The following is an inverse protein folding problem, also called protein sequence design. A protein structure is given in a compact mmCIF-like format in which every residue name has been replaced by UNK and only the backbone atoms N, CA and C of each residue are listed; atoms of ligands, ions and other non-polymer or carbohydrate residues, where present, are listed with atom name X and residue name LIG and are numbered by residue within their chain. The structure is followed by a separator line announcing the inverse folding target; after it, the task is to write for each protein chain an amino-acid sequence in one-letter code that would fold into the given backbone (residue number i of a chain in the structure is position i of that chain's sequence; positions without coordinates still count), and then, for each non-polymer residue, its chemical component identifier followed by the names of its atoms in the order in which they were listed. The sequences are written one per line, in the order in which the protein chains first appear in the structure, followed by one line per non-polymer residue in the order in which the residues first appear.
data_IF_033161076968
#
_entry.id   IF_033161076968
#
_cell.length_a   1.000
_cell.length_b   1.000
_cell.length_c   1.000
_cell.angle_alpha   90.00
_cell.angle_beta   90.00
_cell.angle_gamma   90.00
#
_symmetry.space_group_name_H-M   'P 1'
#
loop_
_entity.id
_entity.type
_entity.pdbx_description
1 polymer ?
#
# COMPACT_ATOMS: atom_id res chain seq x y z
N UNK A 1 5.14 8.20 -0.43
CA UNK A 1 4.07 9.23 0.13
C UNK A 1 4.13 9.45 1.63
N UNK A 2 3.57 8.24 2.26
CA UNK A 2 3.88 8.60 4.17
C UNK A 2 5.27 8.86 4.52
N UNK A 3 6.07 8.21 4.06
CA UNK A 3 7.77 9.11 4.58
C UNK A 3 7.83 10.61 4.20
N UNK A 4 7.56 10.99 3.06
CA UNK A 4 7.54 12.11 2.50
C UNK A 4 6.53 13.36 3.62
N UNK A 5 4.89 12.55 3.28
CA UNK A 5 3.97 13.76 5.02
C UNK A 5 5.10 13.39 6.08
N UNK A 6 5.35 12.29 6.94
CA UNK A 6 5.96 12.16 7.92
C UNK A 6 7.11 13.17 8.45
N UNK A 7 8.08 13.48 7.45
CA UNK A 7 8.98 14.45 7.42
C UNK A 7 8.88 15.94 7.47
N UNK A 8 7.60 16.06 6.44
CA UNK A 8 7.57 17.23 6.37
C UNK A 8 6.75 17.79 7.26
N UNK A 9 5.44 17.38 7.95
CA UNK A 9 4.56 17.73 8.60
C UNK A 9 5.11 17.21 10.33
N UNK A 10 5.33 15.54 10.42
CA UNK A 10 5.24 14.96 11.75
C UNK A 10 6.49 15.42 12.02
N UNK A 11 7.74 15.55 11.64
CA UNK A 11 8.68 15.77 12.26
C UNK A 11 9.07 13.85 12.68
N UNK A 12 8.84 13.08 11.72
CA UNK A 12 9.18 11.79 11.83
C UNK A 12 9.08 11.11 12.99
N UNK A 13 7.42 11.69 13.38
CA UNK A 13 6.84 10.96 14.74
C UNK A 13 6.07 9.99 14.39
N UNK A 14 5.67 10.10 12.79
CA UNK A 14 4.76 9.09 13.07
C UNK A 14 5.19 7.89 12.18
N UNK A 15 4.74 6.37 12.26
CA UNK A 15 5.15 5.01 11.69
C UNK A 15 4.19 4.88 10.76
N UNK A 16 5.03 5.01 9.77
CA UNK A 16 4.03 4.71 8.59
C UNK A 16 4.42 3.27 7.62
N UNK A 17 3.61 2.55 7.69
CA UNK A 17 3.97 0.64 7.15
C UNK A 17 3.29 1.03 5.44
N UNK A 18 4.56 0.30 4.75
CA UNK A 18 4.05 0.87 3.49
C UNK A 18 3.03 -0.55 2.97
N UNK A 19 2.56 -0.28 2.14
CA UNK A 19 1.52 -0.81 1.24
C UNK A 19 1.76 -2.23 0.27
N UNK A 20 1.38 -3.48 0.39
CA UNK A 20 1.52 -4.02 -1.05
C UNK A 20 1.84 -3.58 -1.97
N UNK A 21 0.65 -2.52 -2.68
CA UNK A 21 0.53 -2.28 -3.72
C UNK A 21 2.26 -1.19 -3.70
N UNK A 22 3.01 -0.71 -3.03
CA UNK A 22 4.01 -0.08 -3.10
C UNK A 22 5.19 -0.97 -3.32
N UNK A 23 5.27 -2.48 -2.61
CA UNK A 23 6.19 -3.61 -2.84
C UNK A 23 6.17 -3.65 -4.20
N UNK A 24 4.94 -3.61 -4.94
CA UNK A 24 5.39 -4.06 -6.54
C UNK A 24 5.45 -2.93 -7.49
N UNK A 25 5.89 -1.25 -6.84
CA UNK A 25 6.23 -0.54 -7.37
C UNK A 25 5.01 0.14 -7.99
N UNK A 26 3.74 -0.50 -7.46
CA UNK A 26 2.37 0.78 -7.69
C UNK A 26 2.53 1.95 -6.32
N UNK A 27 3.55 2.74 -7.55
CA UNK A 27 2.95 4.07 -6.06
C UNK A 27 1.25 4.21 -6.23
N UNK A 28 1.14 4.95 -4.97
CA UNK A 28 -0.31 5.54 -4.86
C UNK A 28 0.18 7.30 -4.86
N UNK A 29 1.22 7.32 -5.03
CA UNK A 29 1.19 9.09 -6.01
C UNK A 29 1.74 8.69 -7.09
N UNK A 30 1.31 9.47 -8.46
CA UNK A 30 1.95 9.38 -9.73
C UNK A 30 2.25 10.80 -10.07
N UNK A 31 3.34 11.22 -11.02
CA UNK A 31 3.57 12.66 -12.37
C UNK A 31 3.41 12.26 -13.31
N UNK A 32 2.76 12.80 -13.56
CA UNK A 32 2.22 12.90 -15.30
C UNK A 32 2.81 14.00 -16.09
N UNK A 33 3.59 13.93 -17.16
CA UNK A 33 4.24 15.31 -17.46
C UNK A 33 3.75 15.04 -18.45
N UNK A 34 2.81 16.66 -19.07
CA UNK A 34 2.26 16.73 -19.90
C UNK A 34 3.43 17.62 -21.00
N UNK A 35 3.81 17.04 -22.25
CA UNK A 35 4.50 17.46 -23.45
C UNK A 35 3.44 18.67 -23.70
N UNK A 36 3.75 20.08 -23.26
CA UNK A 36 2.82 20.78 -23.94
C UNK A 36 3.59 21.93 -24.39
N UNK A 37 3.58 23.36 -25.40
CA UNK A 37 3.96 24.40 -26.44
C UNK A 37 3.87 25.14 -25.20
N UNK A 38 5.16 26.21 -25.75
CA UNK A 38 5.53 27.27 -25.00
C UNK A 38 4.58 28.29 -25.51
N UNK A 39 3.67 29.05 -24.23
CA UNK A 39 2.46 29.67 -24.83
C UNK A 39 2.58 31.58 -24.29
N UNK A 40 1.97 32.27 -24.87
CA UNK A 40 1.45 33.23 -24.54
C UNK A 40 0.78 33.76 -23.36
N UNK A 41 -0.10 32.88 -23.40
CA UNK A 41 -0.78 32.16 -22.24
C UNK A 41 -1.04 30.81 -21.61
N UNK A 42 0.34 30.87 -20.56
CA UNK A 42 0.30 29.81 -19.75
C UNK A 42 -0.34 29.15 -19.12
N UNK A 43 -1.71 29.40 -18.80
CA UNK A 43 -2.36 29.11 -17.94
C UNK A 43 -3.54 28.45 -18.42
N UNK A 44 -3.95 27.23 -18.24
CA UNK A 44 -4.70 26.02 -18.31
C UNK A 44 -4.46 25.73 -20.09
N UNK A 45 -2.90 25.09 -20.13
CA UNK A 45 -3.05 24.88 -21.51
C UNK A 45 -3.70 23.66 -22.44
N UNK A 46 -4.17 23.57 -23.63
CA UNK A 46 -5.36 22.65 -24.07
C UNK A 46 -4.35 21.39 -24.11
N UNK A 47 -3.06 20.83 -24.16
CA UNK A 47 -2.55 19.83 -24.24
C UNK A 47 -2.65 18.97 -22.38
N UNK A 48 -2.49 20.28 -21.69
CA UNK A 48 -3.16 19.45 -20.24
C UNK A 48 -4.56 18.85 -19.71
N UNK A 49 -5.25 20.17 -20.64
CA UNK A 49 -6.94 19.73 -20.70
C UNK A 49 -6.78 18.53 -21.28
N UNK A 50 -6.41 18.28 -22.46
CA UNK A 50 -7.17 17.17 -23.14
C UNK A 50 -6.51 15.65 -22.61
N UNK A 51 -5.17 15.60 -21.82
CA UNK A 51 -5.01 14.36 -20.75
C UNK A 51 -5.94 14.21 -19.86
N UNK A 52 -6.15 15.37 -19.45
CA UNK A 52 -7.10 15.00 -18.03
C UNK A 52 -8.53 14.82 -18.54
N UNK A 53 -9.01 15.10 -19.51
CA UNK A 53 -10.68 14.57 -19.67
C UNK A 53 -10.06 13.53 -19.99
N UNK A 54 -9.28 13.04 -21.13
CA UNK A 54 -8.84 11.42 -21.09
C UNK A 54 -8.85 10.80 -19.96
N UNK A 55 -8.18 11.01 -18.97
CA UNK A 55 -7.98 10.60 -17.71
C UNK A 55 -8.90 10.10 -17.27
N UNK A 56 -9.92 10.92 -17.21
CA UNK A 56 -11.03 10.88 -16.37
C UNK A 56 -12.62 10.10 -16.90
N UNK A 57 -12.56 10.31 -18.61
CA UNK A 57 -13.24 9.19 -19.56
C UNK A 57 -12.74 7.91 -19.25
N UNK A 58 -11.51 7.87 -19.04
CA UNK A 58 -10.40 6.20 -18.95
C UNK A 58 -11.27 5.62 -17.49
N UNK A 59 -10.98 6.33 -16.56
CA UNK A 59 -11.27 6.31 -15.07
C UNK A 59 -12.79 6.08 -15.52
N UNK A 60 -13.96 6.55 -15.70
CA UNK A 60 -15.42 6.57 -15.55
C UNK A 60 -15.60 4.86 -16.45
N UNK A 61 -14.92 4.68 -17.80
CA UNK A 61 -15.17 3.21 -17.97
C UNK A 61 -14.35 2.39 -17.27
N UNK A 62 -12.83 2.60 -16.86
CA UNK A 62 -12.15 1.13 -16.30
C UNK A 62 -12.81 0.81 -14.88
N UNK A 63 -12.93 1.83 -14.57
CA UNK A 63 -12.80 1.92 -12.66
C UNK A 63 -14.49 2.56 -11.87
N UNK A 64 -15.67 2.15 -12.61
CA UNK A 64 -16.48 3.35 -12.05
C UNK A 64 -17.04 3.08 -10.83
N UNK A 65 -16.51 2.28 -9.88
CA UNK A 65 -17.14 1.55 -8.95
C UNK A 65 -16.08 2.66 -8.09
N UNK A 66 -14.92 2.80 -8.42
CA UNK A 66 -13.78 4.24 -7.53
C UNK A 66 -14.33 5.24 -7.56
N UNK A 67 -13.90 6.27 -6.62
CA UNK A 67 -14.82 7.48 -6.47
C UNK A 67 -13.69 8.71 -7.02
N UNK A 68 -13.93 9.33 -7.66
CA UNK A 68 -12.60 10.25 -8.73
C UNK A 68 -13.21 11.68 -8.12
N UNK A 69 -12.09 12.60 -7.73
CA UNK A 69 -12.34 14.06 -7.66
C UNK A 69 -10.85 14.21 -8.43
N UNK A 70 -11.61 15.75 -9.42
CA UNK A 70 -10.15 16.29 -9.97
C UNK A 70 -10.31 17.86 -9.57
N UNK A 71 -8.81 17.93 -8.93
CA UNK A 71 -8.24 18.90 -8.17
C UNK A 71 -7.62 19.90 -9.08
N UNK A 72 -7.58 21.12 -9.09
CA UNK A 72 -7.03 22.74 -10.07
C UNK A 72 -6.44 23.39 -9.34
N UNK A 73 -4.92 23.74 -9.74
CA UNK A 73 -4.69 25.09 -9.08
C UNK A 73 -5.40 26.57 -9.06
N UNK A 74 -6.32 26.18 -9.62
CA UNK A 74 -7.02 27.66 -10.72
C UNK A 74 -8.32 27.25 -11.02
N UNK A 75 -9.24 28.28 -10.88
CA UNK A 75 -10.63 28.10 -11.26
C UNK A 75 -10.84 28.47 -12.82
N UNK A 76 -10.03 29.65 -13.33
CA UNK A 76 -10.08 29.18 -14.99
C UNK A 76 -9.97 28.00 -15.54
N UNK A 77 -8.97 27.10 -15.26
CA UNK A 77 -8.28 26.00 -15.27
C UNK A 77 -9.35 24.48 -14.71
N UNK A 78 -10.61 24.31 -13.84
CA UNK A 78 -11.50 24.27 -13.58
C UNK A 78 -12.56 24.24 -14.35
N UNK A 79 -12.97 25.83 -14.61
CA UNK A 79 -14.18 25.71 -15.67
C UNK A 79 -14.07 25.41 -17.18
N UNK A 80 -12.92 25.40 -17.39
CA UNK A 80 -12.21 24.77 -18.88
C UNK A 80 -12.33 23.32 -18.58
N UNK A 81 -12.14 22.78 -18.00
CA UNK A 81 -12.54 21.20 -17.90
C UNK A 81 -13.51 21.08 -17.60
N UNK A 82 -14.45 21.54 -16.74
CA UNK A 82 -15.96 21.75 -16.93
C UNK A 82 -16.86 21.37 -18.12
N UNK A 83 -15.90 22.56 -19.09
CA UNK A 83 -16.24 22.98 -20.58
C UNK A 83 -15.98 21.97 -21.07
N UNK A 84 -14.78 21.30 -21.15
CA UNK A 84 -14.15 20.38 -22.50
C UNK A 84 -15.05 18.91 -21.59
N UNK A 85 -14.93 18.56 -20.29
CA UNK A 85 -15.77 17.35 -20.52
C UNK A 85 -16.75 17.10 -20.77
N UNK A 86 -17.97 18.12 -20.75
CA UNK A 86 -19.15 17.84 -21.15
C UNK A 86 -19.49 18.11 -22.55
N UNK A 87 -18.12 18.59 -23.05
CA UNK A 87 -18.29 18.31 -24.73
C UNK A 87 -17.68 16.67 -25.20
N UNK A 88 -17.05 15.97 -24.33
CA UNK A 88 -16.34 14.59 -24.30
C UNK A 88 -17.77 14.04 -23.92
N UNK A 89 -18.64 14.11 -23.22
CA UNK A 89 -19.37 13.27 -22.56
C UNK A 89 -20.30 12.71 -23.55
N UNK A 90 -20.97 14.25 -24.64
CA UNK A 90 -21.55 14.33 -25.57
C UNK A 90 -21.65 13.43 -26.26
N UNK A 91 -20.32 12.64 -26.46
CA UNK A 91 -20.01 11.83 -27.65
C UNK A 91 -19.75 9.94 -26.89
N UNK A 92 -19.84 9.98 -25.42
CA UNK A 92 -19.98 9.06 -24.71
C UNK A 92 -20.78 9.03 -23.72
N UNK A 93 -22.33 8.95 -23.86
CA UNK A 93 -23.71 9.22 -22.75
C UNK A 93 -23.46 7.67 -21.82
N UNK A 94 -23.03 6.16 -22.80
CA UNK A 94 -22.83 5.39 -21.43
C UNK A 94 -21.75 5.34 -20.69
N UNK A 95 -21.20 6.72 -20.55
CA UNK A 95 -20.88 6.61 -19.09
C UNK A 95 -21.46 7.66 -18.19
N UNK A 96 -22.54 8.09 -18.81
CA UNK A 96 -23.48 9.34 -17.42
C UNK A 96 -23.59 8.55 -16.17
N UNK A 97 -23.99 7.52 -16.17
CA UNK A 97 -23.60 7.03 -14.64
C UNK A 97 -22.62 7.00 -13.41
N UNK A 98 -22.31 6.76 -14.22
CA UNK A 98 -20.02 7.86 -13.49
C UNK A 98 -20.44 9.07 -12.97
N UNK A 99 -20.93 9.77 -14.12
CA UNK A 99 -21.11 11.55 -13.60
C UNK A 99 -22.49 12.03 -12.80
N UNK A 100 -23.55 11.20 -12.82
CA UNK A 100 -25.01 11.32 -12.61
C UNK A 100 -24.59 10.73 -10.95
N UNK A 101 -24.13 10.03 -10.42
CA UNK A 101 -23.67 9.51 -9.39
C UNK A 101 -23.93 10.19 -7.96
N UNK A 102 -25.13 10.23 -7.42
CA UNK A 102 -25.59 10.86 -6.41
C UNK A 102 -25.07 10.65 -4.64
N UNK A 103 -23.83 9.92 -4.65
CA UNK A 103 -22.95 9.10 -3.61
C UNK A 103 -22.62 10.62 -2.88
N UNK A 104 -22.22 10.35 -1.64
CA UNK A 104 -21.11 11.21 -0.70
C UNK A 104 -19.75 11.49 -1.60
N UNK A 105 -19.67 10.87 -2.03
CA UNK A 105 -18.56 10.86 -3.23
C UNK A 105 -18.74 10.73 -4.58
N UNK A 106 -19.50 12.14 -4.69
CA UNK A 106 -20.29 12.10 -6.36
C UNK A 106 -18.68 12.41 -7.53
N UNK A 107 -18.80 12.71 -8.37
CA UNK A 107 -17.45 12.85 -9.07
C UNK A 107 -17.32 14.67 -9.25
N UNK A 108 -16.43 15.52 -9.12
CA UNK A 108 -16.46 16.46 -8.92
C UNK A 108 -14.93 17.55 -9.79
N UNK A 109 -15.04 18.41 -9.97
CA UNK A 109 -14.10 19.32 -10.17
C UNK A 109 -14.32 20.88 -9.90
N UNK A 110 -12.50 20.37 -8.72
CA UNK A 110 -13.07 21.88 -7.60
C UNK A 110 -11.53 22.26 -7.90
N UNK A 111 -11.48 23.28 -7.18
CA UNK A 111 -10.10 23.85 -6.63
C UNK A 111 -9.39 23.21 -5.98
N UNK A 112 -7.75 23.50 -5.63
CA UNK A 112 -7.33 22.60 -4.62
C UNK A 112 -7.71 23.29 -2.80
N UNK A 113 -8.49 24.74 -3.17
CA UNK A 113 -8.61 25.21 -1.78
C UNK A 113 -9.92 24.43 -1.48
N UNK A 114 -10.32 23.90 -2.39
CA UNK A 114 -11.93 23.19 -1.93
C UNK A 114 -11.85 21.67 -0.95
N UNK A 115 -10.64 20.95 -1.63
CA UNK A 115 -10.37 19.73 -1.28
C UNK A 115 -10.40 19.59 0.13
N UNK A 116 -10.54 20.66 1.26
CA UNK A 116 -10.51 20.14 2.61
C UNK A 116 -11.73 19.49 2.97
N UNK A 117 -11.68 18.41 3.91
CA UNK A 117 -12.72 17.60 4.63
C UNK A 117 -13.45 16.90 3.20
N UNK A 118 -12.49 16.35 1.78
CA UNK A 118 -12.81 15.60 0.64
C UNK A 118 -11.85 14.51 0.37
N UNK A 119 -12.42 13.53 0.48
CA UNK A 119 -11.89 12.22 -0.16
C UNK A 119 -12.62 11.58 -0.82
N UNK A 120 -11.72 10.79 -1.44
CA UNK A 120 -12.12 10.15 -2.61
C UNK A 120 -11.03 8.76 -3.10
N UNK A 121 -11.76 7.91 -3.53
CA UNK A 121 -10.34 6.43 -3.70
C UNK A 121 -9.30 7.33 -4.81
N UNK A 122 -9.72 8.04 -5.78
CA UNK A 122 -8.76 9.04 -7.26
C UNK A 122 -8.61 10.24 -6.71
N UNK A 123 -7.37 10.56 -6.93
CA UNK A 123 -7.49 11.99 -6.96
C UNK A 123 -6.83 12.52 -8.58
N UNK A 124 -7.01 13.37 -9.02
CA UNK A 124 -6.10 13.78 -9.87
C UNK A 124 -6.22 15.17 -9.76
N UNK A 125 -4.80 15.53 -10.15
CA UNK A 125 -4.73 17.17 -9.74
C UNK A 125 -3.84 17.68 -10.84
N UNK A 126 -4.76 19.22 -11.20
CA UNK A 126 -3.95 19.44 -12.68
C UNK A 126 -3.87 20.78 -12.14
N UNK A 127 -2.51 21.06 -12.62
CA UNK A 127 -1.66 22.03 -12.02
C UNK A 127 -1.86 23.22 -12.87
N UNK A 128 -2.13 22.80 -14.22
CA UNK A 128 -3.06 24.17 -15.21
C UNK A 128 -1.48 25.19 -15.55
N UNK A 129 -0.24 24.93 -15.20
CA UNK A 129 0.31 25.86 -16.02
C UNK A 129 1.35 25.09 -17.04
N UNK A 130 1.50 26.13 -17.83
CA UNK A 130 2.25 25.83 -18.36
C UNK A 130 4.14 27.10 -18.28
N UNK A 131 4.88 26.83 -19.48
CA UNK A 131 6.09 28.13 -19.76
C UNK A 131 5.63 28.70 -20.86
N UNK A 132 5.90 30.10 -20.68
CA UNK A 132 5.53 31.07 -21.44
C UNK A 132 6.46 30.95 -22.55
N UNK A 133 6.37 32.11 -23.77
CA UNK A 133 7.28 32.12 -24.78
C UNK A 133 8.88 32.05 -24.61
N UNK A 134 9.18 32.75 -23.67
CA UNK A 134 10.61 32.82 -23.16
C UNK A 134 10.93 31.15 -22.55
N UNK A 135 10.35 30.40 -22.38
CA UNK A 135 10.43 29.07 -21.75
C UNK A 135 11.04 29.10 -20.52
N UNK A 136 9.63 30.25 -19.61
CA UNK A 136 9.54 30.17 -18.23
C UNK A 136 8.34 30.05 -17.64
N UNK A 137 8.62 29.47 -16.29
CA UNK A 137 7.49 29.00 -15.68
C UNK A 137 7.04 30.36 -14.71
N UNK A 138 5.48 30.58 -15.07
CA UNK A 138 4.77 31.22 -14.05
C UNK A 138 5.02 31.92 -12.80
N UNK A 139 5.64 33.27 -12.55
CA UNK A 139 5.83 33.13 -11.20
C UNK A 139 4.74 32.83 -9.96
N UNK A 140 3.46 33.02 -10.66
CA UNK A 140 2.42 32.58 -9.58
C UNK A 140 1.74 31.54 -10.13
N UNK A 141 1.04 30.64 -9.58
CA UNK A 141 0.73 28.95 -9.77
C UNK A 141 -0.62 28.91 -9.10
N UNK A 142 -1.78 30.13 -9.49
CA UNK A 142 -2.82 30.13 -8.66
C UNK A 142 -2.73 29.91 -7.30
N UNK A 143 -3.29 28.66 -6.88
CA UNK A 143 -3.77 28.76 -5.49
C UNK A 143 -2.64 28.25 -4.72
N UNK A 144 -1.36 27.48 -5.18
CA UNK A 144 -0.20 27.06 -4.85
C UNK A 144 0.74 28.29 -4.85
N UNK A 145 0.06 29.57 -4.91
CA UNK A 145 1.54 29.88 -4.34
C UNK A 145 0.73 31.47 -3.58
N UNK A 146 -0.56 31.03 -2.99
CA UNK A 146 -1.36 31.58 -1.66
C UNK A 146 -0.37 31.21 -0.68
N UNK A 147 -0.50 31.96 0.14
CA UNK A 147 -0.39 32.09 1.82
C UNK A 147 -0.14 30.56 1.99
N UNK A 148 -1.65 29.78 2.21
CA UNK A 148 -1.82 28.23 2.28
C UNK A 148 -1.75 27.52 0.97
N UNK A 149 -0.77 27.73 -0.19
CA UNK A 149 -0.66 26.59 -0.78
C UNK A 149 -0.32 25.23 0.02
N UNK A 150 1.16 25.73 0.88
CA UNK A 150 1.48 24.48 1.48
C UNK A 150 0.48 23.40 2.08
N UNK A 151 -0.47 24.06 2.62
CA UNK A 151 -1.52 23.70 3.53
C UNK A 151 -2.60 22.70 2.45
N UNK A 152 -3.06 23.35 0.95
CA UNK A 152 -3.36 23.26 0.05
C UNK A 152 -2.74 21.76 -0.28
N UNK A 153 -2.02 21.92 -0.64
CA UNK A 153 -1.03 20.35 -0.74
C UNK A 153 -1.13 19.29 0.22
N UNK A 154 -0.75 19.44 1.26
CA UNK A 154 -0.96 18.73 2.62
C UNK A 154 -2.52 18.27 2.21
N UNK A 155 -3.36 18.82 2.16
CA UNK A 155 -4.75 18.43 2.12
C UNK A 155 -4.86 16.96 1.17
N UNK A 156 -4.52 17.27 -0.27
CA UNK A 156 -4.56 16.67 -1.35
C UNK A 156 -3.66 15.45 -0.86
N UNK A 157 -2.66 15.42 -0.11
CA UNK A 157 -1.78 13.75 -0.11
C UNK A 157 -2.75 13.13 1.01
N UNK A 158 -3.34 13.60 1.60
CA UNK A 158 -4.31 12.86 2.81
C UNK A 158 -5.90 12.75 2.31
N UNK A 159 -6.09 13.06 0.72
CA UNK A 159 -7.62 12.71 0.67
C UNK A 159 -7.74 11.92 -0.33
N UNK A 160 -6.83 11.24 -0.38
CA UNK A 160 -6.46 10.02 -1.39
C UNK A 160 -6.49 8.74 -1.08
N UNK A 161 -7.58 7.85 -0.78
CA UNK A 161 -7.21 6.37 -0.10
C UNK A 161 -6.36 5.60 -1.35
N UNK A 162 -6.70 5.62 -2.89
CA UNK A 162 -6.01 4.85 -3.40
C UNK A 162 -5.24 5.59 -4.11
N UNK A 163 -5.06 6.40 -4.69
CA UNK A 163 -4.11 6.98 -6.07
C UNK A 163 -4.15 8.49 -5.92
N UNK A 164 -2.95 9.20 -6.45
CA UNK A 164 -2.93 10.48 -6.21
C UNK A 164 -2.35 10.83 -7.63
N UNK A 165 -2.62 11.36 -8.75
CA UNK A 165 -2.22 11.88 -10.02
C UNK A 165 -2.06 12.88 -10.15
N UNK A 166 -0.51 13.50 -10.03
CA UNK A 166 -0.19 14.61 -10.34
C UNK A 166 -0.04 15.09 -11.85
N UNK A 167 -0.64 16.12 -12.72
CA UNK A 167 -0.41 16.02 -14.18
C UNK A 167 0.02 17.69 -13.93
N UNK A 168 1.18 17.92 -15.38
CA UNK A 168 1.75 19.36 -15.09
C UNK A 168 2.51 19.39 -16.75
N UNK A 169 2.30 20.08 -16.62
CA UNK A 169 3.46 20.55 -17.78
C UNK A 169 4.46 20.83 -17.60
N UNK A 170 4.58 21.37 -16.45
CA UNK A 170 5.85 21.78 -15.70
C UNK A 170 6.60 20.75 -14.67
N UNK A 171 7.86 20.83 -14.59
CA UNK A 171 8.89 20.33 -13.86
C UNK A 171 9.37 20.78 -12.26
N UNK A 172 9.64 19.92 -11.69
CA UNK A 172 10.59 20.25 -10.31
C UNK A 172 11.39 21.63 -10.86
N UNK A 173 12.28 21.43 -12.10
CA UNK A 173 13.73 22.07 -11.95
C UNK A 173 12.74 23.12 -12.45
N UNK A 174 11.53 23.84 -13.26
CA UNK A 174 11.16 25.07 -13.70
C UNK A 174 10.59 25.53 -12.32
N UNK A 175 10.44 24.94 -11.25
CA UNK A 175 10.13 25.15 -10.03
C UNK A 175 11.20 26.03 -8.68
N UNK A 176 12.04 25.28 -8.86
CA UNK A 176 13.04 25.07 -8.24
C UNK A 176 13.48 26.39 -7.24
N UNK A 177 13.69 27.63 -8.74
CA UNK A 177 14.16 28.82 -8.18
C UNK A 177 13.01 29.91 -7.61
N UNK A 178 11.78 29.47 -7.05
CA UNK A 178 10.31 30.41 -6.67
C UNK A 178 10.22 29.84 -4.89
N UNK A 179 10.60 31.33 -4.31
CA UNK A 179 10.41 31.31 -2.96
C UNK A 179 9.48 31.18 -2.34
N UNK A 180 8.41 31.27 -3.01
CA UNK A 180 6.97 30.38 -2.02
C UNK A 180 7.08 29.09 -1.43
N UNK A 181 6.32 29.16 -0.25
CA UNK A 181 6.37 27.64 0.19
C UNK A 181 5.89 26.29 -0.22
N UNK A 182 4.47 26.84 -0.90
CA UNK A 182 3.97 25.96 -1.55
C UNK A 182 4.16 25.25 -2.91
N UNK A 183 5.08 26.34 -3.69
CA UNK A 183 5.53 25.93 -5.46
C UNK A 183 6.86 25.05 -4.87
N UNK A 184 7.36 25.56 -3.38
CA UNK A 184 8.70 24.57 -3.27
C UNK A 184 8.55 23.40 -2.79
N UNK A 185 7.15 23.40 -1.75
CA UNK A 185 6.52 21.87 -1.60
C UNK A 185 6.08 21.26 -2.74
N UNK A 186 5.68 21.85 -3.76
CA UNK A 186 5.09 21.27 -4.88
C UNK A 186 6.28 20.53 -5.75
N UNK A 187 7.85 21.33 -5.78
CA UNK A 187 9.19 20.93 -6.62
C UNK A 187 9.37 19.73 -5.55
N UNK A 188 9.37 19.80 -4.47
CA UNK A 188 10.19 18.38 -3.70
C UNK A 188 9.44 17.43 -3.54
N UNK A 189 7.86 17.53 -4.21
CA UNK A 189 7.19 16.42 -3.96
C UNK A 189 7.09 15.52 -5.53
N UNK A 190 7.28 16.60 -6.66
CA UNK A 190 8.06 15.50 -7.64
C UNK A 190 9.64 15.50 -8.04
N UNK A 191 9.85 16.22 -7.37
CA UNK A 191 11.75 15.12 -7.08
C UNK A 191 11.59 14.22 -6.56
N UNK A 192 10.78 14.11 -5.62
CA UNK A 192 10.67 13.00 -4.54
C UNK A 192 10.07 11.23 -5.59
N UNK A 193 9.12 11.96 -6.27
CA UNK A 193 8.44 11.00 -7.16
C UNK A 193 9.58 10.82 -7.98
N UNK A 194 10.55 11.12 -8.55
CA UNK A 194 11.49 10.81 -9.55
C UNK A 194 12.36 9.82 -9.02
N UNK A 195 12.15 10.12 -7.58
CA UNK A 195 13.68 8.77 -6.72
C UNK A 195 12.82 7.69 -6.12
N UNK A 196 12.09 8.11 -5.81
CA UNK A 196 10.96 6.68 -5.13
C UNK A 196 11.50 4.87 -5.68
N UNK A 197 12.30 4.52 -6.26
CA UNK A 197 12.87 3.15 -6.63
C UNK A 197 14.13 3.12 -5.91
N UNK A 198 14.52 3.53 -4.93
CA UNK A 198 16.34 3.96 -4.77
C UNK A 198 16.02 3.80 -2.78
N UNK A 199 15.18 3.17 -2.16
CA UNK A 199 15.50 3.47 -0.42
C UNK A 199 15.54 1.91 -0.81
N UNK A 200 17.58 1.34 -0.29
CA UNK A 200 17.61 0.37 0.40
C UNK A 200 17.99 0.82 1.77
N UNK A 201 17.09 -0.17 2.71
CA UNK A 201 17.88 -0.16 3.96
C UNK A 201 18.71 -1.02 4.60
N UNK A 202 19.73 -0.82 4.57
CA UNK A 202 21.18 -1.57 5.07
C UNK A 202 20.74 -1.66 6.56
N UNK A 203 20.27 -2.35 7.11
CA UNK A 203 19.98 -2.49 8.57
C UNK A 203 20.82 -4.40 8.48
N UNK A 204 21.30 -4.61 10.08
CA UNK A 204 21.90 -5.35 10.19
C UNK A 204 20.81 -6.49 10.16
N UNK A 205 20.80 -7.92 9.09
CA UNK A 205 19.96 -8.75 9.01
C UNK A 205 20.33 -9.86 9.88
N UNK A 206 18.58 -9.94 10.64
CA UNK A 206 18.99 -11.31 11.92
C UNK A 206 19.16 -12.84 10.54
N UNK A 207 20.32 -13.39 11.01
CA UNK A 207 20.63 -14.71 10.67
C UNK A 207 19.77 -15.34 10.08
N UNK A 208 18.41 -15.57 11.04
CA UNK A 208 17.61 -16.98 10.71
C UNK A 208 16.92 -16.16 9.84
N UNK A 209 16.06 -15.14 10.17
CA UNK A 209 15.60 -14.32 8.31
C UNK A 209 16.45 -14.23 7.26
N UNK A 210 17.94 -14.43 7.02
CA UNK A 210 18.34 -14.49 6.01
C UNK A 210 18.67 -15.88 5.42
N UNK A 211 18.44 -16.47 6.33
CA UNK A 211 18.70 -18.12 6.22
C UNK A 211 17.24 -18.77 5.34
N UNK A 212 16.04 -18.51 6.27
CA UNK A 212 14.71 -18.21 5.65
C UNK A 212 14.35 -17.94 4.19
N UNK A 213 14.82 -16.38 4.00
CA UNK A 213 14.73 -15.52 2.64
C UNK A 213 15.72 -16.39 1.69
N UNK A 214 17.00 -17.21 2.04
CA UNK A 214 17.49 -18.21 1.19
C UNK A 214 16.36 -19.20 0.55
N UNK A 215 16.12 -20.22 1.86
CA UNK A 215 15.24 -20.96 1.64
C UNK A 215 13.69 -21.19 0.40
N UNK A 216 13.14 -19.56 0.97
CA UNK A 216 12.24 -19.16 0.12
C UNK A 216 12.86 -19.02 -1.38
N UNK A 217 13.81 -18.54 -1.04
CA UNK A 217 13.99 -18.45 -2.67
C UNK A 217 14.44 -19.61 -3.80
N UNK A 218 14.83 -20.38 -3.17
CA UNK A 218 15.08 -22.12 -3.58
C UNK A 218 13.76 -22.51 -3.93
N UNK A 219 12.64 -22.25 -3.16
CA UNK A 219 11.52 -22.62 -3.43
C UNK A 219 10.46 -22.11 -4.83
N UNK A 220 11.14 -20.92 -5.03
CA UNK A 220 10.45 -20.11 -6.32
C UNK A 220 9.77 -18.67 -5.77
N UNK A 221 10.37 -18.34 -4.24
CA UNK A 221 9.64 -17.44 -4.00
C UNK A 221 10.47 -16.24 -3.98
N UNK A 222 10.10 -15.15 -4.30
CA UNK A 222 10.85 -14.04 -4.74
C UNK A 222 10.95 -13.10 -3.20
N UNK A 223 12.03 -12.79 -2.69
CA UNK A 223 12.48 -12.50 -1.06
C UNK A 223 12.53 -11.09 -1.52
N UNK A 224 12.34 -10.44 -0.34
CA UNK A 224 13.16 -8.84 -0.30
C UNK A 224 12.94 -8.55 1.22
N UNK A 225 14.30 -8.49 2.19
CA UNK A 225 14.59 -8.41 3.52
C UNK A 225 15.06 -6.99 3.90
N UNK A 226 14.46 -6.62 4.86
CA UNK A 226 14.88 -5.45 5.46
C UNK A 226 14.11 -4.10 4.78
N UNK A 227 12.56 -4.46 4.21
CA UNK A 227 11.76 -3.38 3.21
C UNK A 227 11.68 -2.40 3.88
N UNK A 228 11.22 -2.53 5.21
CA UNK A 228 11.15 -1.25 5.68
C UNK A 228 11.73 -1.44 7.47
N UNK A 229 11.89 0.05 8.29
CA UNK A 229 12.37 -0.05 9.77
C UNK A 229 11.66 -1.43 10.34
N UNK A 230 10.36 -1.79 10.01
CA UNK A 230 9.61 -2.54 10.95
C UNK A 230 9.13 -3.96 10.34
N UNK A 231 9.31 -4.00 8.63
CA UNK A 231 8.74 -4.88 8.30
C UNK A 231 10.36 -5.91 6.94
N UNK A 232 10.84 -7.25 7.76
CA UNK A 232 12.07 -7.46 7.93
C UNK A 232 11.83 -8.84 6.87
N UNK A 233 10.93 -9.51 6.26
CA UNK A 233 11.01 -10.21 5.18
C UNK A 233 9.34 -9.77 4.81
N UNK A 234 9.56 -9.75 3.08
CA UNK A 234 8.20 -9.72 2.38
C UNK A 234 8.84 -10.99 1.50
N UNK A 235 7.92 -11.85 1.23
CA UNK A 235 7.88 -13.01 0.13
C UNK A 235 6.71 -13.02 -0.65
N UNK A 236 7.01 -12.96 -2.37
CA UNK A 236 5.86 -12.56 -2.84
C UNK A 236 6.08 -13.35 -4.07
N UNK A 237 4.97 -14.25 -4.58
CA UNK A 237 4.91 -15.03 -6.14
C UNK A 237 3.73 -14.11 -6.79
N UNK A 238 4.00 -13.77 -8.22
CA UNK A 238 3.55 -13.06 -8.40
C UNK A 238 2.71 -12.03 -8.33
N UNK A 239 1.24 -11.89 -8.30
CA UNK A 239 0.69 -10.19 -7.74
C UNK A 239 0.62 -10.79 -6.06
N UNK A 240 0.63 -11.83 -5.63
CA UNK A 240 0.38 -12.21 -4.54
C UNK A 240 2.23 -11.51 -2.98
N UNK A 241 1.43 -11.26 -1.92
CA UNK A 241 2.96 -10.71 -1.37
C UNK A 241 2.55 -10.69 -0.20
N UNK A 242 3.16 -11.25 1.05
CA UNK A 242 3.45 -11.43 2.55
C UNK A 242 4.04 -10.64 3.40
N UNK A 243 3.99 -10.60 4.60
CA UNK A 243 4.93 -10.01 5.17
C UNK A 243 5.16 -11.34 6.40
N UNK A 244 6.39 -12.19 6.37
CA UNK A 244 7.04 -12.87 6.80
C UNK A 244 7.11 -12.31 8.33
N UNK A 245 6.83 -12.24 9.48
CA UNK A 245 6.97 -11.74 10.88
C UNK A 245 7.23 -12.33 11.89
N UNK A 246 8.17 -12.71 12.51
CA UNK A 246 8.64 -13.40 13.38
C UNK A 246 8.18 -12.85 14.85
N UNK A 247 8.27 -13.80 15.65
CA UNK A 247 7.44 -13.44 17.19
C UNK A 247 8.41 -12.97 17.72
N UNK A 248 9.92 -12.58 18.06
CA UNK A 248 11.04 -11.67 18.53
C UNK A 248 10.52 -10.37 17.81
N UNK A 249 9.98 -10.01 16.18
CA UNK A 249 10.28 -8.53 15.32
C UNK A 249 8.84 -7.95 16.18
N UNK A 250 8.25 -8.43 16.89
CA UNK A 250 6.85 -7.63 17.43
C UNK A 250 6.79 -7.77 18.85
N UNK A 251 8.20 -8.20 19.74
CA UNK A 251 8.28 -7.67 21.46
C UNK A 251 8.29 -6.47 21.23
N UNK A 252 7.42 -5.89 22.20
CA UNK A 252 7.52 -4.40 23.11
C UNK A 252 6.18 -3.64 22.83
N UNK A 253 5.08 -4.24 21.55
CA UNK A 253 4.09 -4.30 21.78
C UNK A 253 3.17 -5.25 22.87
N UNK A 254 1.56 -4.56 23.22
CA UNK A 254 1.00 -5.03 23.56
C UNK A 254 0.11 -6.15 23.32
N UNK A 255 -0.58 -6.96 23.51
CA UNK A 255 -1.16 -8.39 23.18
C UNK A 255 -2.38 -7.95 21.87
N UNK A 256 -3.00 -6.58 22.10
CA UNK A 256 -3.67 -6.72 21.53
C UNK A 256 -3.34 -6.07 20.04
N UNK A 257 -2.45 -5.38 20.33
CA UNK A 257 -1.52 -4.27 19.40
C UNK A 257 -0.62 -5.76 18.08
N UNK A 258 0.11 -6.63 19.34
CA UNK A 258 0.77 -7.57 18.57
C UNK A 258 -0.36 -8.70 17.63
N UNK A 259 -1.79 -9.11 17.87
CA UNK A 259 -2.37 -10.04 17.77
C UNK A 259 -3.91 -9.68 16.97
N UNK A 260 -4.03 -8.42 17.14
CA UNK A 260 -5.22 -8.00 16.43
C UNK A 260 -4.94 -6.74 15.45
N UNK A 261 -4.23 -5.71 16.54
CA UNK A 261 -4.18 -4.49 15.43
C UNK A 261 -3.84 -4.60 14.54
N UNK A 262 -2.10 -5.02 14.49
CA UNK A 262 -1.18 -4.99 13.65
C UNK A 262 -2.18 -6.12 12.18
N UNK A 263 -1.55 -6.99 12.51
CA UNK A 263 -2.13 -7.87 11.46
C UNK A 263 -3.32 -7.15 11.07
N UNK A 264 -4.54 -6.79 11.46
CA UNK A 264 -5.91 -6.35 10.44
C UNK A 264 -4.93 -5.32 9.97
N UNK A 265 -4.51 -4.22 10.15
CA UNK A 265 -3.93 -3.19 9.74
C UNK A 265 -3.19 -3.43 8.14
N UNK A 266 -2.04 -4.56 8.77
CA UNK A 266 -1.37 -4.71 7.34
C UNK A 266 -2.38 -5.40 6.37
N UNK A 267 -3.07 -6.64 6.76
CA UNK A 267 -4.28 -6.94 5.97
C UNK A 267 -5.40 -5.95 5.39
N UNK A 268 -5.32 -4.94 5.78
CA UNK A 268 -6.01 -3.69 4.98
C UNK A 268 -5.53 -2.98 4.16
N UNK A 269 -3.79 -3.09 4.29
CA UNK A 269 -2.80 -2.60 3.42
C UNK A 269 -2.40 -3.30 2.04
N UNK A 270 -3.40 -4.71 2.17
CA UNK A 270 -3.06 -5.62 0.85
C UNK A 270 -2.13 -6.51 1.07
N UNK A 271 -1.14 -6.65 2.46
CA UNK A 271 -0.65 -7.63 2.91
C UNK A 271 -1.52 -9.10 3.19
N UNK A 272 -0.86 -10.12 2.71
CA UNK A 272 -1.00 -11.84 3.68
C UNK A 272 -0.32 -11.10 4.57
N UNK A 273 -0.76 -11.47 5.90
CA UNK A 273 -0.21 -11.66 7.21
C UNK A 273 0.23 -13.08 7.40
N UNK A 274 1.72 -12.88 7.37
CA UNK A 274 2.14 -14.75 7.98
C UNK A 274 2.97 -14.39 8.92
N UNK A 275 2.63 -15.12 10.34
CA UNK A 275 3.64 -15.30 11.66
C UNK A 275 4.11 -16.28 11.72
N UNK A 276 5.49 -16.17 12.23
CA UNK A 276 6.60 -17.57 12.50
C UNK A 276 7.20 -17.21 13.39
N UNK A 277 6.65 -18.02 14.58
CA UNK A 277 6.92 -18.39 15.91
C UNK A 277 8.62 -18.96 15.56
N UNK A 278 9.31 -18.51 16.49
CA UNK A 278 10.61 -18.18 16.44
C UNK A 278 11.94 -20.13 16.91
N UNK A 279 11.00 -20.97 17.76
CA UNK A 279 11.04 -22.28 17.96
C UNK A 279 10.87 -22.79 16.69
N UNK A 280 9.53 -22.78 15.86
CA UNK A 280 9.48 -23.50 14.26
C UNK A 280 10.49 -23.00 13.70
N UNK A 281 11.00 -22.15 13.62
CA UNK A 281 11.64 -21.56 11.96
C UNK A 281 13.19 -22.08 12.84
N UNK A 282 13.28 -22.19 13.97
CA UNK A 282 15.29 -22.93 14.35
C UNK A 282 14.92 -24.19 14.59
N UNK A 283 13.51 -24.99 14.62
CA UNK A 283 13.16 -26.42 14.55
C UNK A 283 13.08 -27.10 13.29
N UNK A 284 12.74 -26.33 12.36
CA UNK A 284 12.64 -26.79 10.91
C UNK A 284 12.39 -25.78 9.68
N UNK A 285 13.67 -24.51 9.91
CA UNK A 285 12.96 -23.92 8.96
C UNK A 285 13.01 -23.84 7.08
N UNK A 286 12.93 -25.37 7.09
CA UNK A 286 12.56 -25.86 5.44
C UNK A 286 11.19 -26.28 5.57
N UNK A 287 10.64 -26.70 7.16
CA UNK A 287 8.92 -26.71 7.14
C UNK A 287 8.16 -25.20 7.08
N UNK A 288 9.30 -24.43 7.50
CA UNK A 288 8.44 -23.14 7.67
C UNK A 288 8.51 -22.55 6.26
N UNK A 289 9.57 -22.23 5.57
CA UNK A 289 9.67 -21.87 3.94
C UNK A 289 8.71 -22.54 3.17
N UNK A 290 8.62 -24.29 3.29
CA UNK A 290 7.08 -25.01 2.77
C UNK A 290 5.76 -24.18 2.76
N UNK A 291 5.60 -24.05 3.91
CA UNK A 291 4.18 -23.31 4.66
C UNK A 291 4.11 -22.26 4.06
N UNK A 292 5.21 -21.29 3.95
CA UNK A 292 5.38 -19.73 3.51
C UNK A 292 4.44 -20.06 1.91
N UNK A 293 5.94 -20.94 1.36
CA UNK A 293 5.68 -21.13 -0.23
C UNK A 293 4.21 -21.63 -0.57
N UNK A 294 3.63 -22.75 -0.09
CA UNK A 294 2.20 -22.99 0.47
C UNK A 294 1.31 -21.90 -0.11
N UNK A 295 1.56 -21.06 0.77
CA UNK A 295 0.39 -19.95 1.23
C UNK A 295 0.02 -18.49 0.19
N UNK A 296 1.57 -18.74 -0.34
CA UNK A 296 1.51 -17.89 -1.79
C UNK A 296 1.02 -18.54 -2.84
N UNK A 297 0.89 -19.92 -2.92
CA UNK A 297 0.21 -20.25 -3.77
C UNK A 297 1.32 -21.29 -4.55
N UNK A 298 2.32 -21.50 -4.24
CA UNK A 298 3.46 -22.59 -5.03
C UNK A 298 3.09 -24.26 -4.72
N UNK A 299 2.98 -24.85 -5.40
CA UNK A 299 2.26 -26.09 -5.17
C UNK A 299 3.94 -26.73 -4.56
N UNK A 300 4.04 -27.49 -3.26
CA UNK A 300 5.22 -28.20 -2.87
C UNK A 300 5.04 -29.88 -2.63
N UNK A 301 5.86 -30.14 -3.89
CA UNK A 301 5.78 -31.76 -4.15
C UNK A 301 5.85 -32.72 -3.15
N UNK A 302 5.79 -32.20 -1.88
CA UNK A 302 6.59 -32.92 -1.12
C UNK A 302 5.25 -32.57 0.27
N UNK A 303 4.45 -33.67 1.00
CA UNK A 303 3.93 -33.68 2.25
C UNK A 303 5.09 -33.61 3.06
N UNK A 304 4.72 -32.35 4.21
CA UNK A 304 5.34 -32.13 5.58
C UNK A 304 5.35 -33.38 6.23
N UNK A 305 6.46 -34.47 6.18
CA UNK A 305 6.90 -35.05 7.32
C UNK A 305 6.74 -34.38 8.92
N UNK A 306 5.92 -35.22 9.70
CA UNK A 306 5.61 -34.76 10.63
C UNK A 306 6.92 -34.48 11.96
N UNK A 307 7.06 -33.85 11.90
CA UNK A 307 8.39 -32.48 13.25
C UNK A 307 8.67 -33.60 13.53
N UNK A 308 8.03 -34.53 14.43
CA UNK A 308 8.67 -35.71 15.39
C UNK A 308 7.43 -36.99 14.80
N UNK A 309 7.91 -37.99 14.42
CA UNK A 309 7.64 -39.30 14.41
C UNK A 309 8.01 -39.29 15.98
N UNK A 310 7.17 -40.12 16.39
CA UNK A 310 7.34 -40.64 17.88
C UNK A 310 7.70 -41.67 17.75
N UNK A 311 9.49 -42.06 17.95
CA UNK A 311 9.77 -43.20 18.08
C UNK A 311 8.41 -44.22 18.61
N UNK A 312 8.06 -45.43 18.29
CA UNK A 312 7.29 -46.06 18.99
C UNK A 312 7.89 -46.47 20.43
N UNK A 313 6.56 -46.36 21.35
CA UNK A 313 7.42 -46.18 22.77
C UNK A 313 8.40 -47.28 23.08
N UNK A 314 9.37 -47.20 23.65
CA UNK A 314 10.17 -48.13 24.09
C UNK A 314 9.51 -49.20 24.62
N UNK A 315 9.19 -50.77 24.52
CA UNK A 315 8.98 -51.73 25.55
C UNK A 315 8.68 -51.48 26.61
N UNK A 316 9.86 -50.28 27.32
CA UNK A 316 9.08 -50.24 28.56
C UNK A 316 8.86 -49.31 29.02
N UNK A 317 7.92 -48.58 27.91
CA UNK A 317 6.81 -47.31 27.99
C UNK A 317 5.55 -47.61 28.06
N UNK A 318 5.30 -49.04 27.51
CA UNK A 318 4.13 -49.63 26.93
C UNK A 318 3.55 -50.28 28.56
N UNK A 319 2.16 -50.00 28.37
CA UNK A 319 1.33 -50.49 30.16
C UNK A 319 1.49 -51.88 30.01
N UNK A 320 1.86 -52.66 28.64
CA UNK A 320 2.46 -54.45 28.90
C UNK A 320 3.41 -54.71 29.47
N UNK A 321 4.19 -53.59 29.66
CA UNK A 321 6.18 -53.82 30.33
C UNK A 321 5.65 -53.45 31.60
N UNK A 322 4.79 -52.75 31.97
CA UNK A 322 4.26 -52.50 33.73
C UNK A 322 3.22 -53.67 34.22
N UNK A 323 2.37 -54.59 33.63
CA UNK A 323 1.87 -55.96 33.91
C UNK A 323 0.44 -55.02 33.54
N UNK A 324 0.17 -54.18 32.95
CA UNK A 324 -1.46 -53.47 32.89
C UNK A 324 -2.01 -54.50 31.90
N UNK A 325 -2.67 -55.77 31.99
CA UNK A 325 -3.82 -56.33 30.38
C UNK A 325 -4.83 -55.41 30.17
N UNK A 326 -5.20 -55.20 29.40
CA UNK A 326 -6.03 -54.20 28.51
C UNK A 326 -7.63 -54.07 29.13
N UNK A 327 -7.66 -55.43 29.75
CA UNK A 327 -9.16 -55.86 30.31
C UNK A 327 -9.22 -55.61 31.44
N UNK A 328 -8.19 -55.41 32.41
CA UNK A 328 -8.75 -55.49 33.97
C UNK A 328 -9.29 -54.25 34.53
N UNK A 329 -9.24 -53.08 34.20
CA UNK A 329 -9.46 -51.95 35.20
C UNK A 329 -11.28 -51.87 34.52
N UNK A 330 -11.37 -51.92 33.54
CA UNK A 330 -12.80 -51.53 33.34
C UNK A 330 -13.86 -52.55 34.33
N UNK A 331 -13.71 -53.99 33.93
CA UNK A 331 -14.24 -55.46 35.27
C UNK A 331 -14.57 -54.57 35.91
N UNK A 332 -13.21 -54.29 36.65
CA UNK A 332 -12.76 -53.88 38.66
C UNK A 332 -13.86 -52.55 38.81
N UNK A 333 -13.70 -51.52 37.85
CA UNK A 333 -14.92 -50.29 38.46
C UNK A 333 -15.65 -51.04 38.15
N UNK A 334 -16.21 -51.79 37.09
CA UNK A 334 -18.03 -52.32 36.77
C UNK A 334 -18.64 -52.78 38.19
N UNK A 335 -17.86 -53.37 38.90
CA UNK A 335 -17.57 -54.51 40.10
C UNK A 335 -18.04 -53.19 41.19
N UNK A 336 -17.14 -52.19 41.04
CA UNK A 336 -17.12 -51.54 42.47
C UNK A 336 -17.94 -50.18 42.49
N UNK A 337 -19.06 -50.34 41.34
CA UNK A 337 -19.86 -49.35 41.70
C UNK A 337 -20.88 -49.35 42.89
N UNK A 338 -21.13 -47.95 43.48
CA UNK A 338 -21.68 -48.25 44.67
C UNK A 338 -23.69 -48.21 44.76
N UNK A 339 -23.96 -48.91 45.19
CA UNK A 339 -25.59 -49.19 44.68
C UNK A 339 -26.80 -48.41 44.14
N UNK A 340 -25.94 -47.02 44.36
CA UNK A 340 -26.83 -45.68 44.07
C UNK A 340 -26.72 -44.69 43.02
N UNK A 341 -25.70 -45.20 41.76
CA UNK A 341 -25.24 -44.94 40.95
C UNK A 341 -26.19 -46.15 39.87
N UNK A 342 -27.47 -45.45 40.01
CA UNK A 342 -28.38 -46.14 38.59
C UNK A 342 -28.82 -44.81 37.54
#
# INVERSE_FOLDING_TARGET
LGDYINREFYQDRIIFEPTAASYFGRSNLKFERVVADHSDQPESLDQELELVIQAIMSHAKSTPQHSLLVATASVKHAGRLETGLRSARKARADLDPFFESHGREKFEIITIQELAHRVADRIIFSLGFGKDLSGQAPTLLGQISHRHGRRYLANLLVSARKQITIVSALDNQDLLAKENPGVQMLSDLMHELGRAAAMRVEADLNPMIADLAIRLTKLGVTTRTNFSTRIKLVASVGEKAAIVEPDWGILGYNLTERYRLRPALLEAMGWMYLRVPSFELFADPEQVARSIALSLGIEVTKKPQPLFELSEPAFEDTSSAWGDSEDSNDQRLAEDKPPHWG
#
